data_IF_603259132616
#
_entry.id   IF_603259132616
#
_cell.length_a   1.000
_cell.length_b   1.000
_cell.length_c   1.000
_cell.angle_alpha   90.00
_cell.angle_beta   90.00
_cell.angle_gamma   90.00
#
_symmetry.space_group_name_H-M   'P 1'
#
loop_
_entity.id
_entity.type
_entity.pdbx_description
1 polymer ?
#
# COMPACT_ATOMS: atom_id res chain seq x y z
N UNK A 1 28.11 18.74 1.58
CA UNK A 1 28.10 17.68 0.86
C UNK A 1 27.03 16.66 0.97
N UNK A 2 26.07 16.38 -0.13
CA UNK A 2 24.62 15.75 0.09
C UNK A 2 25.44 14.56 0.02
N UNK A 3 25.26 13.40 0.35
CA UNK A 3 25.75 11.90 0.37
C UNK A 3 24.75 11.21 -0.35
N UNK A 4 25.11 10.17 -1.14
CA UNK A 4 24.86 8.92 -1.97
C UNK A 4 23.83 8.14 -1.07
N UNK A 5 23.88 8.42 0.68
CA UNK A 5 23.22 7.59 1.08
C UNK A 5 21.46 8.76 1.19
N UNK A 6 21.16 10.03 0.78
CA UNK A 6 20.15 10.45 0.55
C UNK A 6 19.14 10.48 -0.60
N UNK A 7 19.77 9.93 -1.31
CA UNK A 7 18.78 9.30 -2.70
C UNK A 7 18.03 8.04 -2.77
N UNK A 8 19.14 7.08 -1.68
CA UNK A 8 17.92 5.64 -1.62
C UNK A 8 16.59 5.92 -1.32
N UNK A 9 16.51 6.48 -0.20
CA UNK A 9 14.73 6.12 0.27
C UNK A 9 13.66 6.84 -0.68
N UNK A 10 13.80 8.26 -1.53
CA UNK A 10 13.09 8.35 -2.85
C UNK A 10 13.17 7.26 -3.91
N UNK A 11 14.83 6.48 -4.05
CA UNK A 11 14.01 5.71 -5.22
C UNK A 11 13.91 4.64 -4.94
N UNK A 12 13.76 4.32 -3.74
CA UNK A 12 13.11 2.65 -3.13
C UNK A 12 11.57 2.95 -3.23
N UNK A 13 10.90 4.55 -2.71
CA UNK A 13 9.59 4.87 -2.92
C UNK A 13 9.44 4.81 -4.06
N UNK A 14 9.62 5.34 -5.45
CA UNK A 14 9.60 5.57 -6.78
C UNK A 14 9.28 3.80 -7.31
N UNK A 15 10.58 2.74 -7.28
CA UNK A 15 10.41 1.83 -7.42
C UNK A 15 9.51 0.99 -7.30
N UNK A 16 8.58 1.18 -5.87
CA UNK A 16 7.44 0.25 -5.49
C UNK A 16 6.43 1.25 -6.19
N UNK A 17 6.42 2.34 -6.50
CA UNK A 17 5.09 2.63 -7.51
C UNK A 17 5.31 2.28 -8.35
N UNK A 18 6.50 1.92 -9.25
CA UNK A 18 6.46 1.52 -10.62
C UNK A 18 6.02 -0.20 -10.64
N UNK A 19 6.63 -1.03 -9.42
CA UNK A 19 5.72 -2.08 -9.21
C UNK A 19 4.35 -2.65 -9.34
N UNK A 20 4.05 -1.28 -8.50
CA UNK A 20 2.67 -2.00 -8.00
C UNK A 20 2.01 -1.13 -9.44
N UNK A 21 2.06 0.02 -10.21
CA UNK A 21 1.73 0.62 -11.04
C UNK A 21 1.32 -0.43 -12.45
N UNK A 22 2.68 -1.15 -12.59
CA UNK A 22 2.90 -1.75 -13.71
C UNK A 22 1.98 -3.30 -13.80
N UNK A 23 1.54 -3.93 -12.35
CA UNK A 23 0.57 -4.74 -12.41
C UNK A 23 -0.92 -4.88 -12.45
N UNK A 24 -1.59 -3.37 -13.18
CA UNK A 24 -2.69 -3.40 -13.33
C UNK A 24 -2.66 -3.88 -14.95
N UNK A 25 -1.58 -3.45 -15.62
CA UNK A 25 -2.26 -3.79 -17.01
C UNK A 25 -2.21 -4.91 -17.53
N UNK A 26 -0.63 -5.86 -17.05
CA UNK A 26 -0.06 -7.13 -16.67
C UNK A 26 -1.60 -8.14 -16.15
N UNK A 27 -2.00 -7.78 -14.99
CA UNK A 27 -3.07 -8.28 -14.40
C UNK A 27 -4.32 -8.37 -15.63
N UNK A 28 -4.94 -7.61 -16.00
CA UNK A 28 -5.53 -7.39 -17.25
C UNK A 28 -5.72 -7.89 -18.38
N UNK A 29 -3.67 -8.00 -18.98
CA UNK A 29 -3.72 -9.37 -19.81
C UNK A 29 -3.88 -10.81 -19.49
N UNK A 30 -3.50 -11.19 -18.28
CA UNK A 30 -4.12 -12.08 -17.82
C UNK A 30 -5.42 -12.89 -17.85
N UNK A 31 -6.55 -11.65 -17.10
CA UNK A 31 -8.16 -11.48 -17.59
C UNK A 31 -8.35 -11.65 -18.59
N UNK A 32 -7.56 -11.27 -19.54
CA UNK A 32 -8.05 -11.12 -21.20
C UNK A 32 -7.96 -12.32 -21.69
N UNK A 33 -6.60 -13.16 -21.18
CA UNK A 33 -6.48 -14.61 -21.50
C UNK A 33 -7.58 -15.77 -21.03
N UNK A 34 -8.66 -15.33 -20.52
CA UNK A 34 -9.65 -15.86 -19.79
C UNK A 34 -9.58 -16.65 -18.22
N UNK A 35 -8.35 -16.26 -17.48
CA UNK A 35 -8.15 -16.32 -16.66
C UNK A 35 -9.49 -15.75 -15.59
N UNK A 36 -9.81 -16.34 -14.39
CA UNK A 36 -11.31 -16.39 -13.67
C UNK A 36 -10.36 -15.06 -12.49
N UNK A 37 -11.37 -14.30 -12.07
CA UNK A 37 -10.84 -13.25 -11.28
C UNK A 37 -10.61 -13.16 -10.07
N UNK A 38 -11.02 -14.40 -9.40
CA UNK A 38 -11.42 -15.23 -8.17
C UNK A 38 -9.69 -15.94 -8.05
N UNK A 39 -9.53 -16.40 -9.08
CA UNK A 39 -8.24 -17.12 -9.35
C UNK A 39 -7.11 -16.41 -9.35
N UNK A 40 -7.25 -15.10 -10.34
CA UNK A 40 -5.92 -14.29 -10.35
C UNK A 40 -5.97 -13.95 -8.92
N UNK A 41 -6.73 -12.96 -8.29
CA UNK A 41 -6.46 -12.24 -7.20
C UNK A 41 -6.00 -13.48 -6.11
N UNK A 42 -6.33 -14.62 -6.11
CA UNK A 42 -5.26 -15.21 -5.44
C UNK A 42 -4.25 -15.57 -6.35
N UNK A 43 -3.97 -15.63 -7.06
CA UNK A 43 -2.57 -16.06 -7.98
C UNK A 43 -1.46 -15.13 -6.91
N UNK A 44 -1.95 -13.96 -7.29
CA UNK A 44 -1.28 -12.17 -7.41
C UNK A 44 -0.92 -12.59 -5.77
N UNK A 45 -1.49 -13.02 -5.13
CA UNK A 45 -1.25 -12.66 -3.26
C UNK A 45 -0.37 -13.94 -2.64
N UNK A 46 -0.83 -14.93 -3.35
CA UNK A 46 0.24 -16.40 -3.02
C UNK A 46 1.09 -16.47 -3.56
N UNK A 47 1.61 -15.96 -5.06
CA UNK A 47 2.84 -15.31 -5.42
C UNK A 47 3.27 -13.93 -4.55
N UNK A 48 3.04 -12.89 -3.87
CA UNK A 48 3.39 -12.36 -3.12
C UNK A 48 3.82 -12.66 -1.86
N UNK A 49 3.17 -14.01 -1.04
CA UNK A 49 3.36 -14.72 0.23
C UNK A 49 4.72 -15.37 0.00
N UNK A 50 3.98 -16.18 -1.23
CA UNK A 50 5.36 -17.39 -1.96
C UNK A 50 6.75 -16.66 -1.35
N UNK A 51 6.98 -16.10 -2.51
CA UNK A 51 8.24 -15.10 -3.35
C UNK A 51 8.39 -14.63 -1.52
N UNK A 52 7.94 -13.85 -1.03
CA UNK A 52 8.80 -13.01 0.04
C UNK A 52 9.04 -14.28 1.09
N UNK A 53 8.43 -15.41 1.53
CA UNK A 53 8.46 -16.57 2.24
C UNK A 53 9.96 -17.49 1.63
N UNK A 54 10.40 -17.19 0.32
CA UNK A 54 11.38 -17.54 -0.25
C UNK A 54 12.70 -16.68 0.23
N UNK A 55 12.49 -15.14 0.00
CA UNK A 55 13.22 -14.49 0.64
C UNK A 55 13.69 -14.30 1.21
N UNK A 56 13.07 -14.42 2.88
CA UNK A 56 12.73 -14.38 3.83
C UNK A 56 13.72 -16.16 4.30
N UNK A 57 13.53 -16.83 3.82
CA UNK A 57 14.64 -17.98 4.10
C UNK A 57 16.18 -17.99 3.62
N UNK A 58 16.18 -17.64 2.47
CA UNK A 58 17.19 -17.06 1.68
C UNK A 58 18.23 -16.29 2.63
N UNK A 59 17.20 -14.76 3.20
CA UNK A 59 18.49 -13.90 4.09
C UNK A 59 18.72 -14.88 5.23
N UNK A 60 17.12 -15.66 6.20
CA UNK A 60 17.51 -16.74 7.20
C UNK A 60 19.30 -17.22 7.03
N UNK A 61 19.62 -17.94 5.59
CA UNK A 61 20.36 -18.93 5.77
C UNK A 61 21.77 -17.69 5.50
N UNK A 62 21.48 -17.09 4.61
CA UNK A 62 23.00 -15.78 5.04
C UNK A 62 22.90 -15.21 6.49
N UNK A 63 23.55 -16.03 7.04
CA UNK A 63 24.14 -15.10 8.60
C UNK A 63 24.20 -13.83 8.67
N UNK A 64 23.75 -12.86 9.55
CA UNK A 64 24.40 -11.15 9.05
C UNK A 64 23.20 -10.51 9.20
N UNK A 65 21.82 -10.62 9.06
CA UNK A 65 21.02 -9.96 9.21
C UNK A 65 20.64 -9.45 10.02
N UNK A 66 20.42 -8.41 11.23
CA UNK A 66 19.56 -7.90 12.65
C UNK A 66 18.28 -8.10 12.21
N UNK A 67 17.79 -8.38 12.94
CA UNK A 67 16.71 -9.21 12.76
C UNK A 67 15.25 -8.53 13.53
N UNK A 68 14.45 -8.06 12.73
CA UNK A 68 13.48 -7.06 12.77
C UNK A 68 12.32 -7.72 13.94
N UNK A 69 11.35 -7.09 14.54
CA UNK A 69 10.84 -7.33 15.75
C UNK A 69 9.48 -8.21 15.22
N UNK A 70 9.58 -9.39 15.54
CA UNK A 70 8.41 -10.59 15.35
C UNK A 70 6.97 -9.78 15.60
N UNK A 71 5.70 -10.38 15.19
CA UNK A 71 4.34 -10.36 15.15
C UNK A 71 4.21 -10.75 16.64
N UNK A 72 3.56 -10.38 17.41
CA UNK A 72 3.12 -10.47 18.77
C UNK A 72 1.26 -11.22 18.97
N UNK A 73 1.40 -11.81 19.58
CA UNK A 73 0.41 -12.75 19.76
C UNK A 73 -1.14 -11.81 19.63
N UNK A 74 -1.05 -10.52 20.43
CA UNK A 74 -1.40 -9.07 20.31
C UNK A 74 -2.08 -8.91 19.04
N UNK A 75 -1.32 -9.01 17.99
CA UNK A 75 -1.30 -8.46 17.07
C UNK A 75 -2.43 -9.44 16.01
N UNK A 76 -2.80 -10.28 16.05
CA UNK A 76 -3.12 -11.61 15.38
C UNK A 76 -4.49 -11.22 15.20
N UNK A 77 -5.57 -10.22 15.99
CA UNK A 77 -6.87 -10.05 15.45
C UNK A 77 -6.86 -8.45 14.52
N UNK A 78 -5.56 -7.78 14.38
CA UNK A 78 -5.57 -6.78 13.82
C UNK A 78 -5.08 -7.03 12.37
N UNK A 79 -4.21 -8.18 12.40
CA UNK A 79 -3.54 -8.87 11.33
C UNK A 79 -4.26 -10.03 10.24
N UNK A 80 -5.59 -10.45 11.00
CA UNK A 80 -6.70 -11.22 10.45
C UNK A 80 -7.66 -9.99 9.50
N UNK A 81 -8.23 -9.23 10.40
CA UNK A 81 -8.42 -7.94 9.69
C UNK A 81 -7.88 -7.42 8.63
N UNK A 82 -6.55 -7.00 8.16
CA UNK A 82 -5.50 -6.69 7.85
C UNK A 82 -5.96 -7.84 6.55
N UNK A 83 -5.48 -9.31 6.44
CA UNK A 83 -5.68 -9.78 5.77
C UNK A 83 -7.12 -9.75 4.90
N UNK A 84 -8.14 -10.19 5.69
CA UNK A 84 -9.34 -10.20 5.34
C UNK A 84 -9.86 -8.74 4.32
N UNK A 85 -9.54 -7.76 4.86
CA UNK A 85 -9.81 -6.19 4.17
C UNK A 85 -8.78 -6.25 2.82
N UNK A 86 -7.68 -6.38 3.27
CA UNK A 86 -6.55 -5.64 1.95
C UNK A 86 -6.42 -7.10 1.65
N UNK A 87 -6.25 -7.95 1.87
CA UNK A 87 -5.66 -9.27 1.24
C UNK A 87 -6.77 -9.80 0.52
N UNK A 88 -7.96 -10.84 0.96
CA UNK A 88 -9.36 -11.11 0.23
C UNK A 88 -9.56 -10.28 -0.42
N UNK A 89 -10.93 -9.37 0.27
CA UNK A 89 -11.62 -8.68 -0.29
C UNK A 89 -11.13 -7.63 -1.34
N UNK A 90 -9.55 -6.86 -0.97
CA UNK A 90 -8.93 -5.90 -2.07
C UNK A 90 -8.94 -6.36 -3.81
N UNK A 91 -7.84 -7.04 -3.61
CA UNK A 91 -7.40 -8.04 -4.60
C UNK A 91 -8.78 -8.66 -5.67
N UNK A 92 -9.53 -9.20 -4.80
CA UNK A 92 -10.73 -10.30 -5.61
C UNK A 92 -11.90 -8.79 -6.08
N UNK A 93 -12.29 -7.91 -4.98
CA UNK A 93 -12.63 -6.81 -5.87
C UNK A 93 -11.96 -6.22 -6.69
N UNK A 94 -11.00 -5.73 -6.68
CA UNK A 94 -10.31 -5.06 -7.89
C UNK A 94 -10.19 -5.50 -9.07
N UNK A 95 -10.05 -7.17 -8.69
CA UNK A 95 -10.17 -8.47 -10.43
C UNK A 95 -11.16 -8.26 -10.77
N UNK A 96 -12.58 -8.52 -10.10
CA UNK A 96 -13.81 -8.62 -10.59
C UNK A 96 -14.16 -7.05 -11.04
N UNK A 97 -14.05 -6.00 -10.50
CA UNK A 97 -14.13 -4.87 -11.29
C UNK A 97 -13.19 -4.49 -12.47
N UNK A 98 -12.11 -4.85 -13.11
CA UNK A 98 -11.11 -4.73 -13.39
C UNK A 98 -11.77 -5.73 -15.12
N UNK A 99 -12.53 -6.67 -14.81
CA UNK A 99 -13.06 -7.54 -15.95
C UNK A 99 -14.23 -6.42 -16.83
N UNK A 100 -14.46 -5.67 -16.38
CA UNK A 100 -15.32 -4.70 -17.32
C UNK A 100 -14.93 -3.21 -17.40
N UNK A 101 -13.75 -3.20 -17.04
CA UNK A 101 -13.31 -1.74 -16.69
C UNK A 101 -11.83 -1.46 -17.47
N UNK A 102 -11.59 -0.74 -18.08
CA UNK A 102 -10.12 -0.67 -18.97
C UNK A 102 -8.94 -0.70 -17.95
N UNK A 103 -7.69 -0.69 -18.14
CA UNK A 103 -6.84 -0.73 -17.31
C UNK A 103 -6.24 0.74 -16.65
N UNK A 104 -6.57 1.71 -18.07
CA UNK A 104 -5.99 2.73 -17.67
C UNK A 104 -7.28 3.41 -16.91
N UNK A 105 -8.47 3.06 -16.80
CA UNK A 105 -9.06 3.66 -16.21
C UNK A 105 -9.57 3.24 -14.83
N UNK A 106 -9.30 2.15 -14.53
CA UNK A 106 -9.31 1.03 -13.36
C UNK A 106 -7.94 1.64 -12.63
N UNK A 107 -6.63 1.86 -13.19
CA UNK A 107 -5.46 2.01 -12.76
C UNK A 107 -5.62 3.76 -11.98
N UNK A 108 -6.22 4.58 -12.94
CA UNK A 108 -6.39 5.99 -12.39
C UNK A 108 -7.41 5.81 -10.87
N UNK A 109 -8.56 5.01 -10.86
CA UNK A 109 -9.38 4.81 -9.99
C UNK A 109 -8.98 4.60 -8.62
N UNK A 110 -7.16 3.72 -8.60
CA UNK A 110 -7.14 3.14 -7.20
C UNK A 110 -6.80 4.72 -6.52
N UNK A 111 -6.31 5.70 -7.18
CA UNK A 111 -6.08 7.39 -6.40
C UNK A 111 -7.46 7.22 -5.66
N UNK A 112 -8.91 6.59 -5.47
CA UNK A 112 -9.64 6.53 -4.71
C UNK A 112 -9.54 5.95 -3.27
N UNK A 113 -8.37 5.35 -3.17
CA UNK A 113 -7.91 4.66 -2.09
C UNK A 113 -7.38 5.34 -0.85
N UNK A 114 -6.41 6.28 -1.35
CA UNK A 114 -5.91 7.69 -0.58
C UNK A 114 -6.94 8.31 -0.26
N UNK A 115 -7.78 8.31 -0.63
CA UNK A 115 -9.11 8.95 0.11
C UNK A 115 -10.01 8.38 1.04
N UNK A 116 -10.35 7.17 0.62
CA UNK A 116 -10.91 6.18 1.83
C UNK A 116 -9.91 6.04 2.86
N UNK A 117 -8.52 5.86 2.50
CA UNK A 117 -8.06 6.00 4.02
C UNK A 117 -8.10 7.19 4.66
N UNK A 118 -7.72 7.85 4.09
CA UNK A 118 -7.59 9.78 4.64
C UNK A 118 -9.35 9.80 5.54
N UNK A 119 -10.52 9.44 4.72
CA UNK A 119 -11.78 9.44 5.29
C UNK A 119 -12.16 8.38 6.54
N UNK A 120 -11.66 7.34 6.51
CA UNK A 120 -11.43 6.69 7.72
C UNK A 120 -11.07 7.37 8.72
N UNK A 121 -9.50 7.87 8.60
CA UNK A 121 -8.64 8.60 9.35
C UNK A 121 -9.70 9.52 10.13
N UNK A 122 -10.10 10.17 9.18
CA UNK A 122 -11.10 11.61 9.96
C UNK A 122 -12.21 10.95 10.79
N UNK A 123 -12.73 10.35 10.37
CA UNK A 123 -14.36 10.02 10.95
C UNK A 123 -14.38 8.90 11.80
N UNK A 124 -13.33 7.65 12.26
CA UNK A 124 -12.87 6.84 12.85
C UNK A 124 -11.81 7.51 14.19
N UNK A 125 -10.79 7.66 13.71
CA UNK A 125 -9.49 7.87 14.64
C UNK A 125 -9.96 9.39 14.52
N UNK A 126 -10.36 10.33 14.02
CA UNK A 126 -10.64 11.65 14.51
C UNK A 126 -9.50 12.74 14.29
N UNK A 127 -9.17 12.49 13.32
CA UNK A 127 -7.90 13.03 12.96
C UNK A 127 -8.05 14.32 12.22
N UNK A 128 -7.47 15.57 12.30
CA UNK A 128 -7.89 16.97 11.47
C UNK A 128 -7.73 16.49 9.88
N UNK A 129 -8.63 17.32 9.37
CA UNK A 129 -8.58 17.60 7.99
C UNK A 129 -8.50 19.29 7.47
N UNK A 130 -7.54 19.30 6.75
CA UNK A 130 -7.59 20.75 6.31
C UNK A 130 -8.76 20.99 5.51
N UNK A 131 -8.52 22.23 4.93
CA UNK A 131 -9.74 22.61 3.95
C UNK A 131 -9.01 22.19 2.49
N UNK A 132 -7.56 22.42 2.36
CA UNK A 132 -6.58 21.85 1.26
C UNK A 132 -6.53 20.58 1.34
N UNK A 133 -6.40 19.57 1.85
CA UNK A 133 -6.98 18.53 2.10
C UNK A 133 -7.89 17.55 1.63
N UNK A 134 -9.34 18.47 1.40
CA UNK A 134 -10.65 18.06 1.39
C UNK A 134 -10.96 18.78 -0.36
N UNK A 135 -10.38 19.54 -0.62
CA UNK A 135 -10.13 20.24 -2.13
C UNK A 135 -9.95 19.02 -2.87
N UNK A 136 -8.46 18.92 -2.46
CA UNK A 136 -7.75 17.43 -2.81
C UNK A 136 -9.20 16.96 -3.14
N UNK A 137 -9.68 16.43 -2.21
CA UNK A 137 -10.01 15.16 -2.35
C UNK A 137 -11.34 14.95 -3.07
N UNK A 138 -11.80 16.31 -3.11
CA UNK A 138 -13.45 16.74 -4.09
C UNK A 138 -12.56 16.85 -5.75
N UNK A 139 -11.46 16.74 -5.56
CA UNK A 139 -10.95 16.87 -7.18
C UNK A 139 -10.34 15.47 -7.81
N UNK A 140 -10.26 14.51 -6.73
CA UNK A 140 -9.94 13.00 -7.20
C UNK A 140 -11.22 12.03 -7.25
N UNK A 141 -12.33 12.67 -6.39
CA UNK A 141 -13.59 12.31 -6.39
C UNK A 141 -14.63 12.78 -7.80
N UNK A 142 -14.07 13.65 -8.34
CA UNK A 142 -14.41 14.58 -9.10
C UNK A 142 -13.81 13.64 -10.64
N UNK A 143 -12.75 13.29 -10.82
CA UNK A 143 -12.29 11.98 -11.82
C UNK A 143 -12.60 10.87 -11.39
N UNK A 144 -13.09 10.48 -9.99
CA UNK A 144 -13.32 9.02 -10.23
C UNK A 144 -14.61 8.91 -10.96
N UNK A 145 -15.76 10.11 -10.52
CA UNK A 145 -16.75 9.87 -11.11
C UNK A 145 -17.23 9.95 -12.51
N UNK A 146 -16.52 10.39 -13.11
CA UNK A 146 -16.21 11.01 -14.51
C UNK A 146 -15.80 9.61 -14.88
N UNK A 147 -14.72 9.15 -14.61
CA UNK A 147 -13.91 7.80 -15.39
C UNK A 147 -15.11 6.67 -14.82
N UNK A 148 -15.89 6.77 -13.87
CA UNK A 148 -16.77 5.35 -13.73
C UNK A 148 -18.34 5.58 -14.36
N UNK A 149 -18.48 6.85 -15.17
CA UNK A 149 -19.84 7.15 -15.68
C UNK A 149 -19.87 6.68 -16.95
N UNK A 150 -20.88 5.60 -17.73
CA UNK A 150 -20.97 5.45 -18.56
C UNK A 150 -21.78 6.08 -19.39
N UNK A 151 -22.60 7.09 -19.14
CA UNK A 151 -23.43 7.79 -20.25
C UNK A 151 -24.39 7.16 -20.03
N UNK A 152 -25.96 8.04 -20.18
CA UNK A 152 -27.19 7.34 -20.18
C UNK A 152 -28.27 6.99 -18.81
N UNK A 153 -29.13 6.43 -19.13
CA UNK A 153 -29.75 5.75 -17.90
C UNK A 153 -29.17 4.78 -17.13
N UNK A 154 -27.72 4.06 -18.17
CA UNK A 154 -27.01 3.24 -17.47
C UNK A 154 -26.49 3.38 -16.73
N UNK A 155 -26.05 4.59 -16.08
CA UNK A 155 -25.51 5.72 -14.81
C UNK A 155 -23.75 4.87 -14.47
N UNK A 156 -23.54 4.73 -13.22
CA UNK A 156 -22.11 4.30 -12.66
C UNK A 156 -21.91 2.53 -13.56
N UNK A 157 -20.57 2.34 -14.36
CA UNK A 157 -20.33 1.09 -14.18
C UNK A 157 -20.53 0.49 -13.15
N UNK A 158 -20.80 -1.00 -12.84
CA UNK A 158 -20.48 -1.99 -12.15
C UNK A 158 -19.47 -2.57 -11.63
N UNK A 159 -18.25 -2.65 -12.74
CA UNK A 159 -17.19 -2.78 -12.31
C UNK A 159 -15.80 -1.22 -11.79
N UNK A 160 -16.45 0.23 -12.27
CA UNK A 160 -15.84 0.66 -11.30
C UNK A 160 -15.98 0.83 -9.87
N UNK A 161 -17.13 0.81 -9.69
CA UNK A 161 -17.82 0.44 -8.29
C UNK A 161 -17.14 -0.68 -7.24
N UNK A 162 -16.95 -1.74 -8.00
CA UNK A 162 -16.09 -2.55 -7.28
C UNK A 162 -14.62 -2.48 -7.07
N UNK A 163 -14.09 -1.69 -8.06
CA UNK A 163 -12.60 -1.33 -7.57
C UNK A 163 -12.61 0.16 -7.04
N UNK A 164 -14.01 0.88 -6.74
CA UNK A 164 -14.02 1.91 -5.70
C UNK A 164 -14.45 1.13 -4.06
N UNK A 165 -14.87 -0.03 -4.24
CA UNK A 165 -14.91 -0.78 -2.83
C UNK A 165 -13.75 -1.42 -2.70
N UNK A 166 -12.86 -2.08 -3.69
CA UNK A 166 -11.68 -2.32 -3.34
C UNK A 166 -10.35 -1.59 -2.80
N UNK A 167 -10.96 -0.09 -3.33
CA UNK A 167 -9.68 1.15 -2.31
C UNK A 167 -10.56 1.03 -1.34
N UNK A 168 -11.82 1.28 -0.61
CA UNK A 168 -12.19 1.18 0.20
C UNK A 168 -11.67 0.14 1.64
N UNK A 169 -11.83 -1.20 1.12
CA UNK A 169 -10.83 -2.48 1.70
C UNK A 169 -9.45 -2.13 1.32
N UNK A 170 -9.01 -1.88 0.89
CA UNK A 170 -7.69 -1.20 1.22
C UNK A 170 -7.33 0.05 2.21
N UNK A 171 -8.17 1.00 2.22
CA UNK A 171 -8.31 2.05 3.00
C UNK A 171 -8.26 1.59 4.39
N UNK A 172 -9.15 0.52 5.17
CA UNK A 172 -9.32 -0.03 5.77
C UNK A 172 -8.12 -0.83 6.66
N UNK A 173 -7.58 -1.74 5.58
CA UNK A 173 -6.17 -2.44 5.77
C UNK A 173 -5.33 -1.23 5.89
N UNK A 174 -4.96 -0.34 5.31
CA UNK A 174 -3.76 0.77 5.46
C UNK A 174 -4.32 1.02 7.20
N UNK A 175 -5.24 1.91 7.22
CA UNK A 175 -5.69 2.13 8.82
C UNK A 175 -5.12 1.59 9.19
N UNK A 176 -5.55 0.13 9.55
CA UNK A 176 -5.22 -0.94 10.43
C UNK A 176 -3.90 -1.70 10.46
N UNK A 177 -2.83 -1.67 9.51
CA UNK A 177 -1.76 -1.86 9.09
C UNK A 177 -1.06 -0.99 10.09
N UNK A 178 -1.25 0.45 9.92
CA UNK A 178 -0.50 1.22 10.88
C UNK A 178 -0.40 0.74 12.94
N UNK A 179 -1.72 -0.12 12.80
CA UNK A 179 -1.34 -0.58 14.93
C UNK A 179 -0.50 -1.83 14.42
N UNK A 180 0.32 -2.41 13.49
CA UNK A 180 1.09 -3.47 13.15
C UNK A 180 2.62 -2.82 12.85
N UNK A 181 2.76 -2.01 12.27
CA UNK A 181 4.53 -0.90 12.03
C UNK A 181 5.09 -1.06 12.59
N UNK A 182 5.23 -1.51 13.82
CA UNK A 182 6.45 -2.21 14.57
C UNK A 182 7.04 -3.40 14.46
N UNK A 183 6.15 -4.05 13.80
CA UNK A 183 6.39 -5.77 13.40
C UNK A 183 7.10 -5.31 12.33
N UNK A 184 8.03 -7.23 11.91
CA UNK A 184 8.38 -7.43 10.62
C UNK A 184 7.06 -6.60 9.67
N UNK A 185 7.87 -5.93 8.35
CA UNK A 185 6.70 -5.73 7.27
C UNK A 185 7.14 -7.17 6.34
N UNK A 186 7.96 -7.79 6.58
CA UNK A 186 8.07 -9.27 5.39
C UNK A 186 6.95 -10.03 6.06
N UNK A 187 7.10 -10.23 7.33
CA UNK A 187 6.18 -10.81 7.96
C UNK A 187 4.63 -10.86 7.62
N UNK A 188 4.19 -9.71 7.58
CA UNK A 188 2.89 -9.07 7.65
C UNK A 188 2.37 -9.45 6.27
N UNK A 189 3.59 -9.14 5.31
CA UNK A 189 3.18 -9.03 3.61
C UNK A 189 3.15 -10.23 3.73
N UNK A 190 3.66 -11.20 4.14
CA UNK A 190 3.88 -12.72 4.01
C UNK A 190 2.36 -13.43 3.96
N UNK A 191 2.27 -13.46 5.06
CA UNK A 191 1.31 -13.61 6.06
C UNK A 191 -0.16 -13.09 5.17
N UNK A 192 0.05 -12.60 4.82
CA UNK A 192 -1.13 -11.72 4.36
C UNK A 192 -1.68 -12.50 2.89
N UNK A 193 -0.47 -12.39 2.01
CA UNK A 193 -0.34 -12.86 0.66
C UNK A 193 -0.39 -14.48 0.50
N UNK A 194 0.28 -14.99 1.72
CA UNK A 194 -0.32 -16.88 1.87
C UNK A 194 -1.73 -16.78 2.19
N UNK A 195 -2.04 -16.57 3.47
CA UNK A 195 -3.36 -16.74 3.87
C UNK A 195 -4.05 -16.58 2.53
N UNK A 196 -4.29 -15.31 2.12
CA UNK A 196 -5.38 -14.92 1.67
C UNK A 196 -5.26 -15.30 -0.22
N UNK A 197 -4.12 -15.64 -0.85
CA UNK A 197 -3.75 -15.90 -1.69
C UNK A 197 -4.60 -17.27 -1.71
N UNK A 198 -3.96 -18.21 -0.41
CA UNK A 198 -4.79 -19.48 -0.55
C UNK A 198 -6.85 -19.33 -0.43
N UNK A 199 -6.98 -18.55 0.17
CA UNK A 199 -7.96 -18.19 0.63
C UNK A 199 -8.82 -18.22 -1.06
N UNK A 200 -8.65 -17.32 -1.79
CA UNK A 200 -8.69 -16.74 -2.83
C UNK A 200 -8.72 -17.97 -3.56
N UNK A 201 -7.22 -18.40 -4.12
CA UNK A 201 -7.57 -19.51 -5.37
C UNK A 201 -8.69 -20.92 -4.18
N UNK A 202 -8.72 -21.28 -3.45
CA UNK A 202 -9.71 -22.14 -2.81
C UNK A 202 -11.10 -22.33 -3.07
N UNK A 203 -11.32 -20.77 -2.81
CA UNK A 203 -12.75 -19.63 -3.27
C UNK A 203 -12.94 -20.28 -5.10
N UNK A 204 -11.89 -19.75 -5.48
CA UNK A 204 -11.87 -19.92 -6.91
C UNK A 204 -12.77 -21.06 -7.20
N UNK A 205 -11.27 -22.16 -7.24
CA UNK A 205 -11.26 -23.66 -7.62
C UNK A 205 -13.23 -24.33 -7.05
N UNK A 206 -13.51 -23.88 -5.60
CA UNK A 206 -15.23 -24.06 -5.57
C UNK A 206 -15.65 -23.21 -5.94
N UNK A 207 -15.63 -22.66 -6.49
CA UNK A 207 -16.67 -22.04 -7.42
C UNK A 207 -16.49 -22.31 -8.90
N UNK A 208 -15.90 -23.31 -9.28
CA UNK A 208 -15.42 -23.98 -10.28
C UNK A 208 -14.39 -23.63 -11.58
N UNK A 209 -13.65 -22.48 -11.08
CA UNK A 209 -12.93 -22.20 -11.78
C UNK A 209 -11.65 -23.21 -12.38
N UNK A 210 -11.67 -23.02 -13.92
CA UNK A 210 -11.00 -24.22 -14.59
C UNK A 210 -9.23 -24.13 -14.31
N UNK A 211 -8.73 -24.74 -13.90
CA UNK A 211 -7.39 -25.19 -13.64
C UNK A 211 -6.23 -24.46 -14.56
N UNK A 212 -5.28 -23.46 -13.84
CA UNK A 212 -4.81 -22.55 -15.18
C UNK A 212 -3.60 -23.87 -15.14
N UNK A 213 -2.99 -23.18 -16.44
CA UNK A 213 -1.62 -23.71 -16.84
C UNK A 213 -0.82 -23.43 -16.13
N UNK A 214 0.43 -23.84 -15.96
CA UNK A 214 1.62 -23.28 -15.61
C UNK A 214 2.26 -22.10 -16.13
N UNK A 215 2.61 -21.49 -17.64
CA UNK A 215 2.64 -20.66 -17.21
C UNK A 215 1.94 -19.55 -17.08
N UNK A 216 0.30 -19.85 -16.74
CA UNK A 216 -0.72 -18.04 -16.45
C UNK A 216 -0.65 -18.74 -14.37
N UNK A 217 0.00 -19.42 -13.93
CA UNK A 217 0.78 -19.39 -12.45
C UNK A 217 1.49 -18.63 -12.57
N UNK A 218 2.88 -19.17 -13.55
CA UNK A 218 3.98 -18.59 -13.21
C UNK A 218 4.30 -16.97 -13.92
N UNK A 219 3.31 -16.37 -14.62
CA UNK A 219 3.06 -15.10 -14.77
C UNK A 219 2.15 -14.61 -13.83
N UNK A 220 1.10 -14.96 -13.26
CA UNK A 220 0.37 -14.37 -12.09
C UNK A 220 0.86 -14.58 -10.98
N UNK A 221 2.07 -15.48 -10.46
CA UNK A 221 2.74 -15.41 -9.27
C UNK A 221 3.91 -14.35 -9.34
N UNK A 222 4.47 -14.06 -10.71
CA UNK A 222 5.78 -12.83 -10.59
C UNK A 222 5.02 -11.61 -10.66
N UNK A 223 4.08 -11.42 -11.09
CA UNK A 223 3.20 -10.18 -10.92
C UNK A 223 2.94 -10.07 -9.52
N UNK A 224 2.49 -10.94 -9.10
CA UNK A 224 2.11 -10.83 -7.87
C UNK A 224 3.09 -10.51 -7.12
N UNK A 225 4.12 -11.45 -6.99
CA UNK A 225 5.76 -11.03 -6.39
C UNK A 225 5.92 -9.61 -5.93
N UNK A 226 6.14 -9.10 -7.73
CA UNK A 226 6.96 -7.99 -7.69
C UNK A 226 6.04 -6.85 -7.46
N UNK A 227 4.89 -6.89 -7.81
CA UNK A 227 3.94 -5.91 -7.74
C UNK A 227 3.32 -5.61 -6.66
N UNK A 228 2.91 -6.61 -5.86
CA UNK A 228 2.17 -6.60 -4.36
C UNK A 228 3.33 -7.07 -3.11
N UNK A 229 4.38 -7.68 -3.53
CA UNK A 229 5.14 -8.48 -2.79
C UNK A 229 6.18 -7.44 -2.30
N UNK A 230 6.86 -7.09 -3.32
CA UNK A 230 8.28 -6.79 -3.44
C UNK A 230 7.91 -5.19 -3.41
N UNK A 231 7.08 -4.89 -4.08
CA UNK A 231 6.83 -3.24 -3.96
C UNK A 231 5.77 -2.72 -2.90
N UNK A 232 5.15 -3.76 -2.04
CA UNK A 232 4.76 -3.43 -0.65
C UNK A 232 5.67 -3.43 0.85
N UNK A 233 6.75 -4.27 0.52
CA UNK A 233 8.01 -4.36 1.35
C UNK A 233 8.92 -2.68 0.91
N UNK A 234 8.79 -2.29 -0.50
CA UNK A 234 9.62 -1.50 -0.39
C UNK A 234 8.77 0.04 -0.04
N UNK A 235 7.69 0.28 -0.09
CA UNK A 235 6.71 1.26 0.56
C UNK A 235 6.83 0.74 2.27
N UNK A 236 6.93 0.21 2.22
CA UNK A 236 7.24 0.12 3.89
C UNK A 236 8.66 0.59 4.14
N UNK A 237 9.60 -0.20 3.63
CA UNK A 237 10.82 0.51 3.87
C UNK A 237 11.33 2.01 3.31
N UNK A 238 10.37 2.27 2.72
CA UNK A 238 10.48 4.05 2.10
C UNK A 238 9.24 4.86 3.60
N UNK A 239 8.55 4.10 3.89
CA UNK A 239 7.65 4.90 4.77
C UNK A 239 8.98 5.20 6.41
N UNK A 240 9.66 4.14 6.78
CA UNK A 240 10.71 4.06 7.75
C UNK A 240 11.40 5.38 7.42
N UNK A 241 12.21 5.45 6.10
CA UNK A 241 13.20 6.76 6.30
C UNK A 241 12.98 7.90 5.49
N UNK A 242 11.86 8.01 4.91
CA UNK A 242 11.53 9.20 4.09
C UNK A 242 9.85 9.48 5.26
N UNK A 243 9.59 9.46 5.82
CA UNK A 243 8.07 9.58 6.57
C UNK A 243 6.69 9.35 5.04
N UNK A 244 6.00 9.10 6.23
CA UNK A 244 4.66 9.28 5.51
C UNK A 244 4.03 9.98 4.32
N UNK A 245 4.33 11.46 4.11
CA UNK A 245 4.32 12.22 3.50
C UNK A 245 4.80 11.62 2.32
N UNK A 246 6.56 11.99 2.23
CA UNK A 246 6.93 11.80 1.19
C UNK A 246 7.00 10.23 0.10
N UNK A 247 6.76 9.17 0.97
CA UNK A 247 6.65 7.79 0.50
C UNK A 247 5.25 8.08 -0.06
N UNK A 248 4.05 8.18 0.90
CA UNK A 248 2.64 9.12 0.08
C UNK A 248 2.62 9.29 -1.43
N UNK A 249 3.66 10.74 -1.10
CA UNK A 249 3.40 11.16 -2.82
C UNK A 249 4.83 10.71 -4.20
N UNK A 250 5.52 9.64 -3.42
CA UNK A 250 6.17 9.27 -4.52
C UNK A 250 5.01 7.58 -4.92
N UNK A 251 4.63 6.96 -4.04
CA UNK A 251 3.54 5.96 -4.42
C UNK A 251 2.54 6.25 -4.77
N UNK A 252 1.94 7.76 -4.64
CA UNK A 252 0.71 8.12 -5.71
C UNK A 252 0.96 8.25 -7.16
N UNK A 253 2.08 7.78 -7.52
CA UNK A 253 2.88 7.79 -8.60
C UNK A 253 2.01 6.29 -9.65
N UNK A 254 2.09 5.51 -8.65
CA UNK A 254 1.41 4.25 -9.33
C UNK A 254 -0.04 3.81 -10.08
N UNK A 255 -1.05 4.82 -9.94
CA UNK A 255 -2.25 4.91 -10.55
C UNK A 255 -2.00 5.26 -12.06
N UNK A 256 -0.93 6.47 -11.89
CA UNK A 256 -0.51 7.22 -13.24
C UNK A 256 0.27 6.23 -13.85
N UNK A 257 1.60 6.00 -13.50
CA UNK A 257 2.19 4.63 -14.26
C UNK A 257 1.13 3.53 -14.54
N UNK A 258 0.43 2.60 -14.31
CA UNK A 258 -0.23 2.14 -14.59
C UNK A 258 -1.26 2.23 -15.69
N UNK A 259 -1.73 3.27 -15.64
CA UNK A 259 -2.58 4.09 -16.93
C UNK A 259 -2.14 4.49 -18.06
N UNK A 260 -0.53 4.92 -17.93
CA UNK A 260 0.40 5.10 -19.23
C UNK A 260 0.68 3.59 -19.85
N UNK A 261 0.78 2.79 -18.89
CA UNK A 261 1.30 1.21 -19.56
C UNK A 261 0.49 0.57 -19.79
N UNK A 262 -0.62 1.04 -19.36
CA UNK A 262 -2.28 0.27 -19.98
C UNK A 262 -2.44 0.89 -21.45
N UNK A 263 -2.20 2.32 -22.00
CA UNK A 263 -2.42 2.85 -22.68
C UNK A 263 -1.17 2.31 -23.66
N UNK A 264 0.33 2.34 -23.66
CA UNK A 264 1.08 1.69 -24.37
C UNK A 264 1.65 0.43 -24.36
N UNK A 265 1.05 -0.34 -23.54
CA UNK A 265 0.97 -1.98 -23.60
C UNK A 265 -0.13 -2.55 -24.42
N UNK A 266 -1.59 -2.12 -23.89
CA UNK A 266 -2.15 -3.02 -24.16
C UNK A 266 -3.20 -1.89 -25.41
N UNK A 267 -2.89 -1.00 -25.95
CA UNK A 267 -3.23 -0.11 -26.79
C UNK A 267 -4.49 0.36 -26.51
N UNK A 268 -4.66 0.64 -25.17
CA UNK A 268 -6.05 1.22 -25.28
C UNK A 268 -6.35 3.11 -25.72
N UNK A 269 -7.33 3.02 -25.57
CA UNK A 269 -7.66 4.54 -26.95
C UNK A 269 -7.69 5.69 -25.32
N UNK A 270 -6.63 6.64 -25.49
CA UNK A 270 -6.63 8.11 -25.12
C UNK A 270 -8.19 8.88 -25.55
N UNK A 271 -8.80 8.72 -24.32
CA UNK A 271 -9.90 10.07 -24.23
C UNK A 271 -10.09 10.97 -24.06
N UNK A 272 -10.54 11.85 -24.52
CA UNK A 272 -10.94 12.71 -23.44
C UNK A 272 -11.11 12.67 -22.21
N UNK A 273 -12.34 11.88 -21.38
CA UNK A 273 -13.04 11.59 -20.29
C UNK A 273 -11.55 11.38 -19.61
N UNK A 274 -10.38 10.15 -19.89
CA UNK A 274 -9.21 9.47 -19.48
C UNK A 274 -7.94 10.91 -18.52
N UNK A 275 -8.34 11.66 -20.00
CA UNK A 275 -7.12 12.76 -20.16
C UNK A 275 -7.48 14.07 -18.57
N UNK A 276 -9.20 14.24 -18.56
CA UNK A 276 -9.58 15.10 -18.16
C UNK A 276 -9.68 14.70 -16.27
N UNK A 277 -9.79 13.33 -16.08
CA UNK A 277 -10.06 12.45 -14.89
C UNK A 277 -8.55 12.40 -14.21
N UNK A 278 -7.47 12.14 -15.51
CA UNK A 278 -5.67 11.82 -14.80
C UNK A 278 -5.64 13.60 -14.42
N UNK A 279 -5.82 14.40 -15.14
CA UNK A 279 -5.26 16.12 -14.68
C UNK A 279 -6.01 16.58 -13.32
N UNK A 280 -7.80 15.86 -13.39
CA UNK A 280 -8.10 16.40 -11.98
C UNK A 280 -7.83 15.52 -10.76
N UNK A 281 -7.04 14.61 -11.00
CA UNK A 281 -7.19 13.36 -10.09
C UNK A 281 -5.57 13.75 -9.88
N UNK A 282 -4.81 14.12 -10.44
CA UNK A 282 -3.40 14.77 -10.62
C UNK A 282 -3.34 16.17 -9.56
N UNK A 283 -4.00 17.16 -10.11
CA UNK A 283 -4.47 18.32 -9.11
C UNK A 283 -4.83 17.88 -7.72
N UNK A 284 -5.61 16.81 -7.56
CA UNK A 284 -5.38 16.47 -6.25
C UNK A 284 -5.01 16.08 -5.72
N UNK A 285 -3.86 15.19 -6.38
CA UNK A 285 -2.79 14.69 -5.38
C UNK A 285 -2.15 15.46 -5.14
N UNK A 286 -1.46 16.74 -5.88
CA UNK A 286 -1.02 17.65 -5.55
C UNK A 286 -1.15 18.68 -4.42
N UNK A 287 -2.58 18.58 -4.19
CA UNK A 287 -3.27 19.47 -3.22
C UNK A 287 -2.75 18.13 -1.93
N UNK A 288 -3.56 17.15 -1.83
CA UNK A 288 -2.70 16.48 -0.54
C UNK A 288 -1.32 16.37 -0.59
N UNK A 289 -0.18 16.10 -1.16
CA UNK A 289 0.99 16.53 -1.29
C UNK A 289 1.68 17.57 -1.01
N UNK A 290 1.52 18.83 -1.30
CA UNK A 290 1.89 20.26 -0.63
C UNK A 290 0.95 21.00 0.49
N UNK A 291 0.00 20.41 1.13
CA UNK A 291 -0.01 20.57 2.52
C UNK A 291 1.59 20.11 3.22
N UNK A 292 1.39 21.14 4.00
CA UNK A 292 2.27 21.25 5.41
C UNK A 292 2.04 21.42 6.43
N UNK A 293 1.89 20.00 7.08
CA UNK A 293 1.80 19.51 8.73
C UNK A 293 3.06 20.00 9.35
N UNK A 294 3.50 21.15 9.80
CA UNK A 294 4.29 21.43 10.18
C UNK A 294 3.83 22.01 11.75
N UNK A 295 4.02 21.44 12.73
CA UNK A 295 3.37 21.85 13.95
C UNK A 295 4.37 21.62 15.25
N UNK A 296 4.98 21.99 16.23
CA UNK A 296 5.25 21.61 17.49
C UNK A 296 4.40 20.58 18.18
N UNK A 297 5.13 19.53 18.22
CA UNK A 297 4.38 18.87 18.70
C UNK A 297 4.85 17.65 20.16
N UNK A 298 4.35 17.12 20.92
CA UNK A 298 5.22 16.09 21.76
C UNK A 298 5.02 14.96 22.00
N UNK A 299 5.95 14.03 21.34
CA UNK A 299 5.93 12.84 21.48
C UNK A 299 5.79 12.34 23.16
N UNK A 300 5.05 11.61 23.54
CA UNK A 300 4.82 11.17 24.51
C UNK A 300 5.72 9.72 24.72
N UNK A 301 6.31 9.54 25.85
CA UNK A 301 6.60 8.18 25.98
C UNK A 301 5.83 7.08 25.69
N UNK A 302 6.74 6.37 24.65
CA UNK A 302 6.16 5.14 23.96
C UNK A 302 7.24 4.32 24.22
N UNK A 303 6.99 2.91 24.71
CA UNK A 303 7.52 1.49 24.79
C UNK A 303 7.38 0.82 23.78
N UNK A 304 8.78 0.31 22.58
CA UNK A 304 8.33 -0.45 21.49
C UNK A 304 9.20 -1.07 21.10
N UNK A 305 9.59 -1.64 19.81
CA UNK A 305 10.46 -2.47 19.65
C UNK A 305 10.53 -2.37 17.70
N UNK A 306 11.40 -2.00 17.36
CA UNK A 306 11.40 -2.16 16.11
C UNK A 306 13.29 -1.82 15.88
N UNK A 307 13.87 -2.14 13.98
CA UNK A 307 15.27 -2.03 13.84
C UNK A 307 15.74 -0.48 13.58
N UNK A 308 16.32 -0.47 14.80
CA UNK A 308 16.54 0.82 14.29
C UNK A 308 18.06 1.05 14.63
N UNK A 309 19.05 2.50 14.66
CA UNK A 309 20.61 3.17 14.97
C UNK A 309 19.95 4.13 16.25
N UNK A 310 21.53 4.41 16.41
CA UNK A 310 21.20 5.88 17.95
C UNK A 310 21.09 7.35 16.73
N UNK A 311 20.41 7.55 16.82
CA UNK A 311 19.78 8.67 16.54
C UNK A 311 19.27 9.65 17.49
N UNK A 312 18.50 11.24 16.94
CA UNK A 312 17.90 12.23 17.59
C UNK A 312 16.64 11.34 18.60
N UNK A 313 15.85 10.43 18.05
CA UNK A 313 15.11 9.54 18.72
C UNK A 313 15.62 8.06 19.47
N UNK A 314 16.24 7.79 18.83
CA UNK A 314 16.78 6.26 19.33
C UNK A 314 17.79 6.48 20.50
N UNK A 315 17.76 7.64 21.71
CA UNK A 315 18.37 7.48 22.46
C UNK A 315 18.05 7.05 23.91
N UNK A 316 19.20 5.46 23.82
CA UNK A 316 18.54 4.73 25.19
C UNK A 316 20.10 3.98 25.31
N UNK A 317 20.22 3.19 26.32
CA UNK A 317 20.99 2.42 27.13
C UNK A 317 21.25 0.94 26.74
N UNK A 318 21.94 0.27 26.23
CA UNK A 318 21.87 -1.34 26.22
C UNK A 318 21.59 -1.94 27.47
N UNK A 319 20.72 -2.88 27.67
CA UNK A 319 20.80 -3.74 28.84
C UNK A 319 21.74 -5.23 28.46
N UNK A 320 21.81 -6.24 29.48
CA UNK A 320 23.04 -6.76 29.33
C UNK A 320 22.94 -7.97 28.11
N UNK A 321 21.52 -7.72 27.93
CA UNK A 321 21.23 -8.82 26.84
C UNK A 321 20.95 -8.52 25.33
N UNK A 322 20.80 -6.89 25.49
CA UNK A 322 20.32 -6.40 24.00
C UNK A 322 21.63 -6.49 22.86
N UNK A 323 21.12 -6.48 21.81
CA UNK A 323 22.24 -6.76 21.16
C UNK A 323 23.53 -5.73 20.77
N UNK A 324 24.46 -6.37 20.61
CA UNK A 324 25.68 -5.34 20.06
C UNK A 324 25.66 -4.33 19.05
N UNK A 325 26.28 -3.42 18.56
CA UNK A 325 26.18 -2.76 18.07
C UNK A 325 25.27 -2.09 16.96
N UNK A 326 24.79 -1.48 15.89
CA UNK A 326 23.99 -0.74 15.36
C UNK A 326 23.83 -1.13 13.79
N UNK A 327 22.86 -1.53 12.81
CA UNK A 327 21.65 -1.45 13.48
C UNK A 327 21.12 -2.73 14.35
N UNK A 328 20.30 -2.36 15.26
CA UNK A 328 19.84 -3.64 16.61
C UNK A 328 18.29 -3.59 16.54
N UNK A 329 17.66 -4.87 17.00
CA UNK A 329 16.61 -4.32 17.56
C UNK A 329 16.30 -5.45 19.13
N UNK A 330 15.66 -4.19 20.02
CA UNK A 330 15.24 -4.63 21.08
C UNK A 330 14.02 -3.86 21.56
N UNK A 331 13.33 -3.73 22.75
CA UNK A 331 12.40 -2.98 23.31
C UNK A 331 13.03 -1.86 24.30
N UNK A 332 12.66 -0.91 23.58
CA UNK A 332 13.53 0.53 24.40
C UNK A 332 12.19 1.64 24.03
N UNK A 333 12.81 2.42 24.91
CA UNK A 333 11.34 3.61 25.43
C UNK A 333 11.95 4.54 25.08
N UNK A 334 11.28 5.57 24.36
CA UNK A 334 11.35 7.28 23.76
C UNK A 334 10.98 8.02 24.94
N UNK A 335 11.89 8.71 25.51
CA UNK A 335 11.54 9.68 26.55
C UNK A 335 10.77 10.87 25.41
N UNK A 336 9.81 11.61 26.45
CA UNK A 336 8.39 13.07 25.89
C UNK A 336 10.13 13.49 25.59
N UNK A 337 9.40 13.92 23.86
CA UNK A 337 10.47 15.19 23.34
C UNK A 337 9.38 16.02 22.56
N UNK A 338 10.18 17.02 22.88
CA UNK A 338 9.28 18.47 21.78
C UNK A 338 9.95 19.27 20.91
N UNK A 339 9.45 18.62 19.09
CA UNK A 339 10.06 19.39 18.75
C UNK A 339 9.12 19.99 17.15
N UNK A 340 9.60 20.16 16.40
CA UNK A 340 9.32 20.74 15.47
C UNK A 340 9.47 20.35 14.14
N UNK A 341 8.79 19.47 13.35
CA UNK A 341 9.42 19.06 12.13
C UNK A 341 7.60 18.84 11.39
N UNK A 342 7.71 18.83 10.04
CA UNK A 342 6.58 18.38 8.96
C UNK A 342 6.37 16.78 9.23
N UNK A 343 5.11 16.28 9.59
CA UNK A 343 4.81 14.83 10.14
C UNK A 343 3.77 14.63 9.15
N UNK A 344 2.99 13.37 9.51
CA UNK A 344 1.90 13.01 9.17
C UNK A 344 2.07 11.90 9.72
N UNK A 345 0.13 11.72 10.64
CA UNK A 345 0.02 10.87 11.05
C UNK A 345 0.65 9.53 11.20
N UNK A 346 1.45 8.91 12.07
CA UNK A 346 2.31 7.59 12.19
C UNK A 346 2.51 6.96 13.31
N UNK A 347 3.13 6.01 14.00
CA UNK A 347 3.50 5.60 14.73
C UNK A 347 4.41 6.40 16.25
N UNK A 348 4.63 7.58 15.61
CA UNK A 348 5.16 8.26 16.66
C UNK A 348 4.60 9.54 16.85
N UNK A 349 4.04 9.66 15.89
CA UNK A 349 3.28 11.37 15.15
C UNK A 349 1.49 10.63 16.23
N UNK A 350 0.97 10.57 16.92
CA UNK A 350 -0.53 10.73 17.84
C UNK A 350 -0.88 11.66 18.31
N UNK A 351 -1.00 12.54 18.21
CA UNK A 351 -0.76 13.88 19.01
C UNK A 351 -2.39 14.07 18.62
N UNK A 352 -3.32 15.24 19.47
CA UNK A 352 -4.47 15.40 19.29
C UNK A 352 -4.36 17.03 18.86
N UNK A 353 -4.79 17.69 18.01
CA UNK A 353 -4.31 18.96 17.95
C UNK A 353 -5.38 20.03 18.82
N UNK A 354 -5.11 20.49 19.24
CA UNK A 354 -6.39 21.75 19.74
C UNK A 354 -7.03 22.43 18.72
N UNK A 355 -8.41 22.30 18.91
CA UNK A 355 -9.45 22.74 18.40
C UNK A 355 -8.98 24.08 18.23
#
# INVERSE_FOLDING_TARGET
MISLRDYGPPIVALASAALFGMSMPLAKLLLGGGMDPWLLAGLLYLGAGLGLGLLHLVQRARKGAAAEAPLARGDLPWLALVVLAGGVAGPLLLMIGLTSTPASSAALLLNVEGLATMAIAWLVFKENVDRRLLLGALAILAGAVLLSWRGGPSGLGLGALAIVAACVAWGIDNNLTRKLSAADPVQITMIKGLVAGTVNLALALAHGAAAPSLPEVAGAGLVGFLGYGVSLTLFVLALRHLGSARTGAYFSLAPFIGAVLAVCLLGEPLTAQLLVAAVLMGIGLYLHLAERHEHEHVHQAMEHAHRHCHDEHHQHAHGPDDPLGEPHTHVHRHSPMTHRHPHYPDLHHRHRHAR
#
